data_IF_714565246032
#
_entry.id   IF_714565246032
#
_cell.length_a   1.000
_cell.length_b   1.000
_cell.length_c   1.000
_cell.angle_alpha   90.00
_cell.angle_beta   90.00
_cell.angle_gamma   90.00
#
_symmetry.space_group_name_H-M   'P 1'
#
loop_
_entity.id
_entity.type
_entity.pdbx_description
1 polymer ?
#
# COMPACT_ATOMS: atom_id res chain seq x y z
N UNK A 1 -6.92 -42.77 -1.77
CA UNK A 1 -6.76 -40.95 -0.90
C UNK A 1 -6.95 -39.87 -2.46
N UNK A 2 -7.84 -39.52 -2.26
CA UNK A 2 -8.60 -38.33 -3.16
C UNK A 2 -7.71 -37.46 -3.27
N UNK A 3 -7.01 -36.71 -4.10
CA UNK A 3 -6.62 -35.33 -3.91
C UNK A 3 -6.95 -34.63 -3.74
N UNK A 4 -7.40 -33.68 -2.90
CA UNK A 4 -8.26 -32.59 -3.24
C UNK A 4 -8.04 -30.82 -3.42
N UNK A 5 -7.91 -30.32 -5.11
CA UNK A 5 -7.69 -29.77 -5.22
C UNK A 5 -8.90 -27.98 -4.70
N UNK A 6 -7.63 -27.17 -4.12
CA UNK A 6 -8.20 -25.41 -4.10
C UNK A 6 -9.25 -25.22 -5.34
N UNK A 7 -9.99 -24.86 -5.35
CA UNK A 7 -10.27 -23.67 -6.42
C UNK A 7 -10.51 -22.31 -5.95
N UNK A 8 -9.54 -21.19 -6.56
CA UNK A 8 -9.34 -20.47 -7.13
C UNK A 8 -10.78 -19.05 -7.19
N UNK A 9 -11.11 -18.56 -6.31
CA UNK A 9 -12.13 -17.48 -6.91
C UNK A 9 -11.71 -16.23 -6.68
N UNK A 10 -11.68 -15.88 -7.91
CA UNK A 10 -11.21 -14.21 -8.56
C UNK A 10 -12.65 -13.49 -8.77
N UNK A 11 -12.81 -12.74 -8.00
CA UNK A 11 -14.01 -11.39 -7.59
C UNK A 11 -13.29 -10.13 -8.16
N UNK A 12 -13.91 -9.94 -9.45
CA UNK A 12 -13.44 -8.42 -9.79
C UNK A 12 -14.94 -7.39 -10.24
N UNK A 13 -14.17 -6.22 -9.77
CA UNK A 13 -15.15 -4.98 -10.09
C UNK A 13 -15.97 -4.81 -8.91
N UNK A 14 -16.13 -3.23 -8.48
CA UNK A 14 -16.64 -2.30 -9.15
C UNK A 14 -16.24 -0.66 -8.80
N UNK A 15 -15.61 0.26 -9.32
CA UNK A 15 -15.34 1.63 -8.23
C UNK A 15 -15.98 2.40 -9.30
N UNK A 16 -16.58 3.10 -8.80
CA UNK A 16 -17.44 4.15 -9.12
C UNK A 16 -17.43 5.27 -8.33
N UNK A 17 -16.62 5.94 -9.29
CA UNK A 17 -16.11 7.63 -9.14
C UNK A 17 -17.26 8.91 -10.10
N UNK A 18 -18.10 9.00 -9.69
CA UNK A 18 -18.64 10.25 -10.26
C UNK A 18 -17.75 11.55 -9.64
N UNK A 19 -18.10 12.34 -10.69
CA UNK A 19 -17.21 13.84 -10.81
C UNK A 19 -18.32 14.51 -12.36
N UNK A 20 -17.75 15.64 -12.24
CA UNK A 20 -18.56 16.90 -12.96
C UNK A 20 -20.12 17.00 -12.76
N UNK A 21 -20.60 18.32 -12.78
CA UNK A 21 -20.43 19.48 -13.34
C UNK A 21 -21.14 20.38 -13.08
N UNK A 22 -20.12 21.72 -13.73
CA UNK A 22 -20.78 22.89 -13.17
C UNK A 22 -21.83 23.10 -14.29
N UNK A 23 -22.59 24.00 -14.14
CA UNK A 23 -23.47 24.81 -15.56
C UNK A 23 -23.89 26.01 -14.82
N UNK A 24 -22.83 27.39 -14.91
CA UNK A 24 -23.55 28.65 -15.28
C UNK A 24 -24.58 28.87 -16.47
N UNK A 25 -25.96 29.61 -15.91
CA UNK A 25 -26.70 29.98 -17.27
C UNK A 25 -27.79 31.13 -16.77
N UNK A 26 -27.17 32.31 -17.32
CA UNK A 26 -27.89 33.45 -17.00
C UNK A 26 -28.85 33.88 -17.58
N UNK A 27 -30.18 34.03 -17.10
CA UNK A 27 -31.15 34.62 -18.11
C UNK A 27 -31.72 36.37 -17.45
N UNK A 28 -31.50 37.25 -18.97
CA UNK A 28 -31.85 38.76 -18.12
C UNK A 28 -33.14 38.97 -18.31
N UNK A 29 -33.93 39.25 -17.81
CA UNK A 29 -34.86 40.24 -18.16
C UNK A 29 -35.63 41.50 -17.28
N UNK A 30 -35.34 42.41 -18.08
CA UNK A 30 -35.30 43.95 -17.56
C UNK A 30 -36.73 44.38 -18.07
N UNK A 31 -37.55 44.61 -16.64
CA UNK A 31 -38.57 45.45 -17.30
C UNK A 31 -38.46 46.76 -16.75
N UNK A 32 -38.08 47.92 -16.89
CA UNK A 32 -38.46 49.36 -17.19
C UNK A 32 -39.76 49.30 -16.88
N UNK A 33 -40.18 50.25 -15.55
CA UNK A 33 -41.87 51.00 -15.62
C UNK A 33 -41.26 52.14 -14.88
N UNK A 34 -41.82 52.82 -15.59
CA UNK A 34 -41.69 54.42 -15.18
C UNK A 34 -43.12 55.57 -14.20
N UNK A 35 -42.71 56.25 -13.76
CA UNK A 35 -43.46 57.28 -13.09
C UNK A 35 -44.69 56.76 -12.37
N UNK A 36 -44.80 57.62 -11.06
CA UNK A 36 -44.86 59.06 -10.64
C UNK A 36 -43.70 59.35 -9.78
N UNK A 37 -43.96 60.97 -9.60
CA UNK A 37 -43.22 62.13 -8.61
C UNK A 37 -44.69 62.27 -7.58
N UNK A 38 -44.48 62.33 -6.57
CA UNK A 38 -45.16 63.01 -5.54
C UNK A 38 -44.13 63.41 -4.12
N UNK A 39 -44.01 64.65 -4.38
CA UNK A 39 -43.38 65.60 -3.19
C UNK A 39 -44.27 64.97 -1.62
N UNK A 40 -43.67 64.91 -0.53
CA UNK A 40 -44.24 65.13 0.40
C UNK A 40 -43.53 64.34 1.57
N UNK A 41 -42.55 65.38 2.65
CA UNK A 41 -42.28 65.54 3.83
C UNK A 41 -41.30 64.16 4.46
N UNK A 42 -40.59 64.30 4.70
CA UNK A 42 -39.90 64.17 5.97
C UNK A 42 -39.73 62.97 6.89
N UNK A 43 -39.05 62.12 6.33
CA UNK A 43 -38.61 61.12 7.61
C UNK A 43 -37.38 60.81 7.32
N UNK A 44 -36.65 61.57 8.11
CA UNK A 44 -34.52 61.41 8.23
C UNK A 44 -34.72 60.52 9.29
N UNK A 45 -35.33 59.03 8.74
CA UNK A 45 -34.49 57.85 9.86
C UNK A 45 -33.43 57.61 9.80
N UNK A 46 -32.36 57.84 10.42
CA UNK A 46 -32.26 56.97 11.01
C UNK A 46 -31.26 56.54 10.46
N UNK A 47 -30.16 56.59 9.40
CA UNK A 47 -29.05 55.78 8.83
C UNK A 47 -27.82 55.53 9.57
N UNK A 48 -28.06 56.33 10.58
CA UNK A 48 -26.71 56.14 11.51
C UNK A 48 -26.63 55.11 12.87
N UNK A 49 -27.76 55.06 13.32
CA UNK A 49 -27.90 53.91 14.01
C UNK A 49 -27.72 52.44 13.61
N UNK A 50 -28.19 52.05 12.38
CA UNK A 50 -28.03 51.21 11.73
C UNK A 50 -26.30 51.04 10.99
N UNK A 51 -25.47 51.73 10.90
CA UNK A 51 -24.49 51.28 10.36
C UNK A 51 -23.52 51.29 11.69
N UNK A 52 -23.81 52.28 12.63
CA UNK A 52 -22.92 52.48 14.25
C UNK A 52 -23.09 50.83 14.32
N UNK A 53 -24.46 50.16 14.30
CA UNK A 53 -24.46 49.11 15.34
C UNK A 53 -23.26 47.95 14.12
N UNK A 54 -23.45 48.13 12.38
CA UNK A 54 -22.47 47.31 12.27
C UNK A 54 -21.37 47.31 11.70
N UNK A 55 -20.88 48.88 12.48
CA UNK A 55 -19.32 48.71 13.16
C UNK A 55 -18.75 47.97 14.05
N UNK A 56 -19.65 48.11 15.36
CA UNK A 56 -19.66 47.65 16.77
C UNK A 56 -19.83 45.63 16.72
N UNK A 57 -20.48 45.47 15.55
CA UNK A 57 -20.50 43.97 14.85
C UNK A 57 -19.26 43.78 14.75
N UNK A 58 -18.77 44.23 14.08
CA UNK A 58 -17.13 43.84 13.17
C UNK A 58 -16.14 44.40 13.68
N UNK A 59 -16.32 45.02 15.07
CA UNK A 59 -14.94 45.12 15.67
C UNK A 59 -14.92 43.91 16.93
N UNK A 60 -16.23 43.71 17.34
CA UNK A 60 -16.27 42.05 17.85
C UNK A 60 -16.25 41.64 17.21
N UNK A 61 -16.17 41.17 16.19
CA UNK A 61 -16.08 39.46 15.06
C UNK A 61 -14.59 39.51 15.05
N UNK A 62 -13.71 41.09 14.98
CA UNK A 62 -12.39 40.78 14.44
C UNK A 62 -11.83 40.37 16.28
N UNK A 63 -12.24 41.18 17.01
CA UNK A 63 -11.71 40.78 18.14
C UNK A 63 -11.93 39.22 18.62
N UNK A 64 -12.85 38.73 18.34
CA UNK A 64 -13.38 37.18 18.46
C UNK A 64 -12.31 36.46 17.59
N UNK A 65 -11.93 36.97 16.57
CA UNK A 65 -11.18 36.01 15.24
C UNK A 65 -9.90 36.20 15.84
N UNK A 66 -9.29 37.67 16.53
CA UNK A 66 -7.73 37.94 16.88
C UNK A 66 -7.96 36.64 18.13
N UNK A 67 -8.83 36.53 19.49
CA UNK A 67 -8.51 35.87 19.76
C UNK A 67 -8.24 34.34 20.12
N UNK A 68 -8.52 33.54 18.48
CA UNK A 68 -8.37 32.73 18.50
C UNK A 68 -6.79 32.21 18.04
N UNK A 69 -6.80 31.46 18.29
CA UNK A 69 -5.04 30.48 17.42
C UNK A 69 -5.51 30.48 16.15
N UNK A 70 -4.38 31.15 15.69
CA UNK A 70 -4.18 31.14 14.12
C UNK A 70 -4.10 29.80 13.36
N UNK A 71 -3.73 28.68 13.86
CA UNK A 71 -4.42 27.60 13.38
C UNK A 71 -5.86 27.11 12.89
N UNK A 72 -6.72 27.45 14.36
CA UNK A 72 -8.13 27.13 14.12
C UNK A 72 -9.00 28.65 13.22
N UNK A 73 -8.14 29.80 12.88
CA UNK A 73 -8.68 30.49 11.69
C UNK A 73 -8.42 30.31 10.36
N UNK A 74 -6.96 29.62 10.05
CA UNK A 74 -6.46 29.37 8.95
C UNK A 74 -7.22 27.90 8.85
N UNK A 75 -6.98 26.66 9.61
CA UNK A 75 -7.88 25.61 9.37
C UNK A 75 -10.03 25.81 8.84
N UNK A 76 -10.04 26.62 9.13
CA UNK A 76 -11.56 27.03 9.28
C UNK A 76 -11.98 28.02 7.84
N UNK A 77 -12.90 27.65 6.92
CA UNK A 77 -13.08 28.48 5.48
C UNK A 77 -13.84 29.82 6.57
N UNK A 78 -14.54 29.19 7.89
CA UNK A 78 -15.83 30.37 7.69
C UNK A 78 -15.07 30.94 9.02
N UNK A 79 -14.12 30.81 9.56
CA UNK A 79 -13.62 31.81 10.75
C UNK A 79 -12.50 32.64 9.83
N UNK A 80 -11.89 32.31 8.62
CA UNK A 80 -11.16 33.19 7.80
C UNK A 80 -11.82 34.32 7.39
N UNK A 81 -13.10 33.76 6.57
CA UNK A 81 -13.89 34.70 5.85
C UNK A 81 -14.55 35.73 6.90
N UNK A 82 -14.70 34.79 7.85
CA UNK A 82 -15.66 36.26 9.34
C UNK A 82 -14.49 37.26 9.69
N UNK A 83 -12.63 36.78 9.31
CA UNK A 83 -11.84 37.70 9.68
C UNK A 83 -11.41 38.75 8.66
N UNK A 84 -11.57 38.37 7.32
CA UNK A 84 -11.19 39.09 6.31
C UNK A 84 -12.78 40.14 6.12
N UNK A 85 -13.86 39.26 6.36
CA UNK A 85 -15.11 40.41 6.30
C UNK A 85 -15.16 41.25 6.90
N UNK A 86 -14.66 41.36 8.47
CA UNK A 86 -14.32 42.18 9.55
C UNK A 86 -13.20 43.50 9.38
N UNK A 87 -12.44 42.70 9.02
CA UNK A 87 -11.22 43.68 8.88
C UNK A 87 -11.76 44.91 7.17
N UNK A 88 -11.86 43.93 6.00
CA UNK A 88 -12.65 44.79 5.10
C UNK A 88 -13.81 45.67 5.05
N UNK A 89 -14.57 45.45 6.03
CA UNK A 89 -15.69 46.44 6.71
C UNK A 89 -14.77 47.80 7.37
N UNK A 90 -14.06 47.25 8.25
CA UNK A 90 -13.45 48.26 8.90
C UNK A 90 -12.55 49.24 8.30
N UNK A 91 -11.80 48.74 7.60
CA UNK A 91 -10.97 49.40 6.39
C UNK A 91 -11.55 50.33 5.76
N UNK A 92 -12.97 50.28 5.35
CA UNK A 92 -13.70 50.69 3.65
C UNK A 92 -14.56 51.41 4.96
N UNK A 93 -14.25 52.23 6.29
CA UNK A 93 -15.52 52.51 7.20
C UNK A 93 -15.18 53.93 7.01
N UNK A 94 -16.25 55.16 6.32
CA UNK A 94 -16.06 56.90 6.53
C UNK A 94 -15.90 57.31 7.87
N UNK A 95 -14.85 57.71 8.05
CA UNK A 95 -14.85 58.02 9.53
C UNK A 95 -15.02 60.02 9.91
N UNK A 96 -16.51 60.19 9.06
CA UNK A 96 -16.58 61.12 8.98
C UNK A 96 -17.27 61.83 10.62
N UNK A 97 -17.90 60.88 11.63
CA UNK A 97 -18.60 61.48 12.64
C UNK A 97 -17.27 60.67 14.21
N UNK A 98 -16.73 60.16 14.05
CA UNK A 98 -15.75 59.49 15.06
C UNK A 98 -14.17 59.48 14.85
N UNK A 99 -13.98 60.26 15.62
CA UNK A 99 -12.35 60.00 15.48
C UNK A 99 -11.95 59.71 15.94
N UNK A 100 -11.63 58.48 14.85
CA UNK A 100 -10.84 56.97 15.28
C UNK A 100 -9.17 57.52 15.65
N UNK A 101 -8.51 57.40 16.31
CA UNK A 101 -7.32 57.58 16.51
C UNK A 101 -6.19 57.26 15.12
N UNK A 102 -4.98 58.22 14.48
CA UNK A 102 -4.45 57.79 13.51
C UNK A 102 -3.71 56.48 13.86
N UNK A 103 -3.61 56.18 14.90
CA UNK A 103 -2.70 54.60 15.28
C UNK A 103 -3.90 53.62 15.21
N UNK A 104 -5.10 53.62 15.24
CA UNK A 104 -5.54 52.55 14.88
C UNK A 104 -6.36 52.57 13.60
N UNK A 105 -6.51 53.39 12.98
CA UNK A 105 -6.44 53.43 11.51
C UNK A 105 -4.93 52.56 11.11
N UNK A 106 -4.18 53.38 10.59
CA UNK A 106 -2.57 52.51 10.80
C UNK A 106 -2.54 51.02 10.89
N UNK A 107 -3.36 50.71 12.10
CA UNK A 107 -3.44 49.28 12.41
C UNK A 107 -4.15 48.48 11.87
N UNK A 108 -5.32 49.10 11.17
CA UNK A 108 -6.70 47.91 10.69
C UNK A 108 -5.68 48.77 9.34
N UNK A 109 -5.17 49.47 8.51
CA UNK A 109 -4.53 49.18 7.10
C UNK A 109 -3.58 48.45 7.00
N UNK A 110 -3.01 48.38 8.62
CA UNK A 110 -1.46 46.93 8.53
C UNK A 110 -2.07 45.81 8.49
N UNK A 111 -3.10 45.59 9.02
CA UNK A 111 -3.62 44.36 9.45
C UNK A 111 -4.62 43.63 7.48
N UNK A 112 -5.04 44.70 7.17
CA UNK A 112 -5.95 44.54 5.74
C UNK A 112 -4.94 44.02 5.05
N UNK A 113 -4.19 44.66 4.45
CA UNK A 113 -2.54 44.25 3.79
C UNK A 113 -2.22 42.75 3.95
N UNK A 114 -1.99 42.82 5.51
CA UNK A 114 -1.22 41.67 5.83
C UNK A 114 -1.70 40.67 6.16
N UNK A 115 -2.64 40.28 6.64
CA UNK A 115 -3.34 39.42 7.06
C UNK A 115 -3.59 38.25 5.69
N UNK A 116 -4.02 38.54 4.95
CA UNK A 116 -4.67 38.00 3.86
C UNK A 116 -2.97 37.08 3.53
N UNK A 117 -2.42 37.43 3.27
CA UNK A 117 -0.86 36.90 2.93
C UNK A 117 -0.39 35.90 4.09
N UNK A 118 -0.82 36.48 5.24
CA UNK A 118 -0.15 35.30 6.50
C UNK A 118 -0.99 34.41 6.75
N UNK A 119 -2.41 34.38 6.52
CA UNK A 119 -3.70 33.19 6.77
C UNK A 119 -3.49 32.55 5.21
N UNK A 120 -3.07 32.95 4.04
CA UNK A 120 -2.51 32.14 3.20
C UNK A 120 -1.58 31.45 2.96
N UNK A 121 -0.68 31.73 3.63
CA UNK A 121 0.96 31.15 4.03
C UNK A 121 0.71 29.86 5.47
N UNK A 122 -0.49 30.22 6.36
CA UNK A 122 -0.19 29.56 7.65
C UNK A 122 -1.35 28.22 6.77
N UNK A 123 -2.56 28.57 6.08
CA UNK A 123 -2.88 27.61 4.74
C UNK A 123 -2.26 26.78 4.47
N UNK A 124 -1.14 27.27 3.76
CA UNK A 124 -0.20 26.33 3.37
C UNK A 124 0.52 25.23 3.67
N UNK A 125 1.12 26.42 4.67
CA UNK A 125 2.03 25.47 6.17
C UNK A 125 1.43 23.90 6.45
N UNK A 126 0.23 24.67 7.14
CA UNK A 126 -0.59 23.35 7.87
C UNK A 126 -0.77 22.06 6.91
N UNK A 127 -1.56 23.21 5.73
CA UNK A 127 -1.44 21.59 4.70
C UNK A 127 -0.35 20.75 4.44
N UNK A 128 0.49 21.40 4.14
CA UNK A 128 1.72 20.91 4.07
C UNK A 128 2.33 19.25 5.04
N UNK A 129 1.91 19.95 6.18
CA UNK A 129 2.52 19.13 7.46
C UNK A 129 1.24 17.94 7.76
N UNK A 130 0.33 18.29 7.26
CA UNK A 130 -0.86 17.13 7.18
C UNK A 130 -0.50 15.88 6.18
N UNK A 131 -0.16 16.73 4.58
CA UNK A 131 0.80 15.45 4.02
C UNK A 131 1.44 15.14 4.51
N UNK A 132 2.80 15.85 5.14
CA UNK A 132 3.73 15.14 5.47
C UNK A 132 3.53 14.03 6.41
N UNK A 133 2.77 14.55 7.62
CA UNK A 133 1.94 13.05 8.48
C UNK A 133 1.70 11.84 7.80
N UNK A 134 0.69 12.18 7.14
CA UNK A 134 0.38 11.18 6.33
C UNK A 134 1.32 10.05 5.14
N UNK A 135 2.40 10.96 4.56
CA UNK A 135 3.73 9.94 4.03
C UNK A 135 4.12 9.52 5.17
N UNK A 136 4.46 9.86 6.44
CA UNK A 136 5.39 9.47 7.37
C UNK A 136 4.48 8.13 8.11
N UNK A 137 3.54 8.16 7.97
CA UNK A 137 2.87 7.06 8.45
C UNK A 137 2.39 5.93 7.12
N UNK A 138 2.42 5.93 6.20
CA UNK A 138 2.58 5.07 5.20
C UNK A 138 3.74 4.59 4.85
N UNK A 139 4.92 5.69 4.83
CA UNK A 139 6.28 4.93 5.11
C UNK A 139 6.85 3.87 6.35
N UNK A 140 5.72 4.10 7.39
CA UNK A 140 6.52 3.44 8.26
C UNK A 140 5.56 1.87 8.66
N UNK A 141 4.44 2.44 7.85
CA UNK A 141 3.37 0.89 7.13
C UNK A 141 4.21 0.05 6.15
N UNK A 142 5.16 0.69 5.38
CA UNK A 142 5.61 0.00 4.22
C UNK A 142 7.08 -0.14 4.57
N UNK A 143 7.57 -0.10 5.50
CA UNK A 143 8.84 -0.65 6.38
C UNK A 143 8.68 -1.71 6.92
N UNK A 144 7.47 -1.56 8.14
CA UNK A 144 6.83 -2.61 8.96
C UNK A 144 6.82 -4.15 7.81
N UNK A 145 5.86 -3.87 6.78
CA UNK A 145 5.42 -4.54 5.75
C UNK A 145 6.84 -5.48 5.00
N UNK A 146 7.75 -4.81 4.80
CA UNK A 146 9.32 -4.88 4.25
C UNK A 146 9.90 -5.76 5.19
N UNK A 147 9.91 -5.38 6.32
CA UNK A 147 10.83 -6.26 6.89
C UNK A 147 9.65 -7.47 7.68
N UNK A 148 8.83 -7.75 7.17
CA UNK A 148 8.06 -8.92 7.70
C UNK A 148 8.41 -9.97 6.60
N UNK A 149 8.67 -9.17 4.93
CA UNK A 149 8.40 -9.99 3.66
C UNK A 149 9.96 -10.47 3.66
N UNK A 150 10.59 -9.72 4.07
CA UNK A 150 12.32 -10.01 4.13
C UNK A 150 12.37 -11.37 5.35
N UNK A 151 11.85 -10.86 6.65
CA UNK A 151 12.29 -12.18 7.55
C UNK A 151 11.38 -13.22 6.93
N UNK A 152 10.49 -13.36 6.53
CA UNK A 152 9.39 -14.16 5.77
C UNK A 152 10.43 -15.11 5.14
N UNK A 153 10.93 -14.32 3.91
CA UNK A 153 12.04 -15.11 3.00
C UNK A 153 13.70 -15.70 3.05
N UNK A 154 13.62 -15.06 4.19
CA UNK A 154 14.89 -16.04 5.05
C UNK A 154 14.71 -16.89 5.45
N UNK A 155 13.58 -17.00 6.59
CA UNK A 155 12.76 -18.56 7.17
C UNK A 155 13.15 -18.83 6.03
N UNK A 156 12.07 -19.29 4.32
CA UNK A 156 12.28 -20.05 3.24
C UNK A 156 13.76 -20.33 3.14
N UNK A 157 14.39 -19.90 2.91
CA UNK A 157 16.28 -20.22 2.16
C UNK A 157 16.80 -21.10 3.21
N UNK A 158 16.27 -20.68 4.49
CA UNK A 158 16.81 -21.45 5.53
C UNK A 158 16.69 -23.16 5.53
N UNK A 159 15.31 -22.98 5.27
CA UNK A 159 14.73 -24.18 4.96
C UNK A 159 15.16 -25.06 3.99
N UNK A 160 15.43 -24.14 2.80
CA UNK A 160 15.69 -24.66 1.64
C UNK A 160 17.46 -25.38 1.93
N UNK A 161 17.81 -24.83 2.50
CA UNK A 161 19.44 -25.01 2.87
C UNK A 161 19.43 -26.21 3.31
N UNK A 162 18.23 -26.34 4.22
CA UNK A 162 18.46 -27.50 5.36
C UNK A 162 17.95 -28.62 4.52
N UNK A 163 16.81 -28.60 3.76
CA UNK A 163 16.35 -29.80 3.05
C UNK A 163 17.77 -30.39 1.82
N UNK A 164 18.45 -29.17 1.39
CA UNK A 164 19.58 -29.73 0.73
C UNK A 164 20.09 -30.67 0.81
N UNK A 165 20.78 -30.36 2.16
CA UNK A 165 21.93 -30.69 2.76
C UNK A 165 21.61 -32.05 3.33
N UNK A 166 20.12 -32.66 3.56
CA UNK A 166 19.71 -33.85 3.76
C UNK A 166 19.62 -34.50 2.76
N UNK A 167 19.65 -33.67 1.35
CA UNK A 167 19.47 -34.35 -0.04
C UNK A 167 20.34 -35.22 -0.03
N UNK A 168 22.04 -34.12 -0.44
CA UNK A 168 22.85 -34.74 -0.32
C UNK A 168 23.47 -35.43 0.57
N UNK A 169 23.23 -35.67 1.47
CA UNK A 169 23.79 -36.71 2.36
C UNK A 169 23.00 -38.18 2.28
N UNK A 170 21.67 -38.03 1.17
CA UNK A 170 20.78 -39.27 0.69
C UNK A 170 21.73 -39.62 -0.35
N UNK A 171 21.41 -38.58 -1.38
CA UNK A 171 22.74 -38.76 -2.59
C UNK A 171 23.83 -39.98 -1.72
N UNK A 172 25.05 -39.47 -1.59
CA UNK A 172 26.37 -39.88 -0.99
C UNK A 172 25.94 -41.63 -0.20
N UNK A 173 25.10 -41.28 0.63
CA UNK A 173 24.74 -42.95 0.88
C UNK A 173 24.02 -43.91 -0.02
N UNK A 174 23.28 -43.59 -0.84
CA UNK A 174 22.73 -44.49 -2.23
C UNK A 174 23.87 -44.60 -3.03
N UNK A 175 24.48 -43.56 -3.21
CA UNK A 175 25.64 -43.99 -4.32
C UNK A 175 26.65 -45.05 -3.53
N UNK A 176 26.74 -45.17 -2.36
CA UNK A 176 27.60 -45.96 -1.28
C UNK A 176 27.12 -47.52 -1.65
N UNK A 177 25.47 -47.65 -1.00
CA UNK A 177 24.97 -48.65 -1.50
C UNK A 177 24.51 -49.24 -3.02
N UNK A 178 24.70 -48.29 -3.94
CA UNK A 178 24.66 -48.93 -4.98
C UNK A 178 26.28 -49.33 -5.30
N UNK A 179 27.27 -48.80 -5.30
CA UNK A 179 28.83 -49.42 -5.43
C UNK A 179 28.66 -50.94 -4.33
N UNK A 180 27.99 -50.82 -3.42
CA UNK A 180 28.35 -52.18 -2.58
C UNK A 180 27.12 -53.36 -3.75
N UNK A 181 26.25 -52.80 -3.55
CA UNK A 181 25.63 -53.52 -4.58
C UNK A 181 25.93 -54.45 -5.91
N UNK A 182 26.89 -53.34 -6.20
CA UNK A 182 27.48 -53.80 -7.91
C UNK A 182 29.18 -54.84 -7.69
N UNK A 183 29.21 -54.51 -6.61
CA UNK A 183 30.65 -55.12 -6.25
C UNK A 183 30.21 -57.07 -5.91
N UNK A 184 29.32 -56.66 -4.85
CA UNK A 184 28.29 -58.28 -4.58
C UNK A 184 27.44 -58.93 -5.64
N UNK A 185 27.55 -58.50 -6.49
CA UNK A 185 26.70 -58.51 -8.04
C UNK A 185 27.99 -59.29 -9.02
N UNK A 186 29.32 -58.72 -8.63
CA UNK A 186 30.32 -59.04 -9.87
C UNK A 186 30.94 -60.18 -9.08
N UNK A 187 30.45 -60.80 -7.57
CA UNK A 187 31.35 -61.44 -6.98
C UNK A 187 30.56 -62.96 -7.23
N UNK A 188 29.06 -62.41 -6.87
CA UNK A 188 28.24 -63.74 -7.55
C UNK A 188 28.35 -63.76 -8.96
N UNK A 189 28.54 -62.92 -10.36
CA UNK A 189 28.63 -63.50 -11.53
C UNK A 189 29.68 -64.59 -11.68
N UNK A 190 30.70 -64.31 -10.92
CA UNK A 190 32.13 -65.02 -10.80
C UNK A 190 31.84 -66.32 -10.44
N UNK A 191 31.27 -66.51 -9.18
CA UNK A 191 30.82 -68.00 -8.87
C UNK A 191 29.81 -68.54 -9.49
N UNK A 192 29.02 -68.00 -10.28
CA UNK A 192 28.02 -68.75 -11.06
C UNK A 192 29.16 -68.98 -12.61
N UNK A 193 29.94 -68.38 -12.84
CA UNK A 193 30.47 -69.10 -14.00
C UNK A 193 31.58 -70.12 -13.19
N UNK A 194 32.46 -70.11 -12.38
CA UNK A 194 32.84 -71.33 -12.13
C UNK A 194 31.88 -72.28 -11.35
N UNK A 195 30.85 -72.21 -11.29
CA UNK A 195 30.17 -73.18 -10.53
C UNK A 195 29.13 -73.86 -11.91
N UNK A 196 29.08 -73.22 -12.85
CA UNK A 196 28.92 -73.53 -14.43
C UNK A 196 30.08 -74.70 -15.03
N UNK A 197 31.29 -74.06 -15.22
CA UNK A 197 32.45 -75.05 -15.44
C UNK A 197 32.60 -76.12 -15.06
N UNK A 198 32.44 -76.26 -13.81
CA UNK A 198 32.65 -77.20 -12.32
C UNK A 198 31.34 -78.42 -12.83
N UNK A 199 30.34 -78.03 -12.88
CA UNK A 199 29.50 -78.75 -13.43
C UNK A 199 29.14 -79.47 -14.95
N UNK A 200 30.07 -78.93 -15.82
CA UNK A 200 30.28 -79.03 -17.32
C UNK A 200 31.54 -79.84 -16.99
N UNK A 201 32.90 -79.87 -15.92
CA UNK A 201 33.62 -80.80 -16.17
C UNK A 201 33.04 -82.36 -15.13
N UNK A 202 32.22 -82.08 -14.03
CA UNK A 202 31.43 -83.75 -13.76
C UNK A 202 30.24 -84.03 -14.42
N UNK A 203 29.82 -83.40 -15.62
CA UNK A 203 28.94 -84.01 -16.76
C UNK A 203 29.85 -84.84 -17.18
N UNK A 204 30.88 -84.61 -18.12
CA UNK A 204 32.02 -85.03 -19.16
C UNK A 204 32.62 -86.00 -18.67
N UNK A 205 33.04 -86.35 -17.02
CA UNK A 205 33.56 -87.06 -16.23
C UNK A 205 32.75 -88.36 -16.24
N UNK A 206 31.50 -87.93 -15.63
CA UNK A 206 30.22 -89.24 -15.36
C UNK A 206 30.14 -89.83 -17.29
N UNK A 207 30.06 -88.79 -17.88
CA UNK A 207 29.60 -89.59 -19.58
C UNK A 207 31.25 -90.55 -19.86
N UNK A 208 32.20 -90.41 -19.22
CA UNK A 208 33.16 -91.08 -19.36
C UNK A 208 33.45 -92.27 -18.82
N UNK A 209 32.96 -92.16 -17.42
CA UNK A 209 32.76 -93.41 -16.85
C UNK A 209 31.74 -94.60 -17.19
N UNK A 210 30.80 -93.89 -17.65
CA UNK A 210 29.52 -94.54 -18.41
C UNK A 210 29.88 -95.86 -19.51
N UNK A 211 30.82 -94.53 -20.56
CA UNK A 211 31.68 -95.17 -21.69
C UNK A 211 32.47 -96.53 -21.11
N UNK A 212 33.31 -95.99 -20.24
CA UNK A 212 34.27 -97.28 -19.71
C UNK A 212 33.33 -98.26 -19.48
N UNK A 213 32.07 -98.46 -18.50
CA UNK A 213 31.41 -99.24 -17.86
C UNK A 213 30.88 -100.06 -19.38
N UNK A 214 30.38 -99.29 -20.09
CA UNK A 214 30.09 -100.17 -21.27
C UNK A 214 30.89 -101.16 -21.93
N UNK A 215 32.42 -100.18 -22.37
CA UNK A 215 33.63 -100.95 -23.07
C UNK A 215 33.97 -102.27 -22.24
N UNK A 216 33.44 -102.20 -20.95
CA UNK A 216 34.00 -103.27 -19.81
C UNK A 216 32.92 -104.56 -20.39
N UNK A 217 31.86 -104.37 -19.94
CA UNK A 217 30.69 -104.58 -20.37
C UNK A 217 31.25 -105.72 -21.77
N UNK A 218 31.29 -105.28 -22.53
CA UNK A 218 31.63 -105.96 -23.79
C UNK A 218 32.61 -106.40 -24.22
N UNK A 219 33.73 -106.44 -23.50
CA UNK A 219 34.73 -107.18 -23.09
C UNK A 219 34.49 -108.62 -22.67
N UNK A 220 33.63 -108.71 -21.56
CA UNK A 220 33.55 -110.05 -20.62
C UNK A 220 32.55 -110.63 -21.46
N UNK A 221 31.86 -110.20 -22.53
CA UNK A 221 30.84 -110.98 -23.60
C UNK A 221 31.56 -111.89 -24.76
N UNK A 222 33.21 -111.28 -24.81
CA UNK A 222 33.89 -111.86 -26.16
C UNK A 222 35.25 -112.85 -25.43
N UNK A 223 35.15 -113.81 -24.26
CA UNK A 223 35.70 -114.98 -24.10
C UNK A 223 34.79 -115.97 -24.12
#
# INVERSE_FOLDING_TARGET
MEMHRPKLHIAASSMHSESASSQSGQLVTSQSKSYSHEDGEGKVTDHRSTKDNLGVKAIEELEECLMMPLKVIASSETNSLRLLTALNFLFNLPFKDVTLSDGLKDIIDSMHKEFPSILCSFKQAFAATNKSAVLEAHRNEVAITLVSKISKAGNFMDEAQQKEAVLKERVIKLKKEIKDCETSLSCLQEEKKKCIAKTIGHKKELENVRKEDKSHMVEDQRK
#
